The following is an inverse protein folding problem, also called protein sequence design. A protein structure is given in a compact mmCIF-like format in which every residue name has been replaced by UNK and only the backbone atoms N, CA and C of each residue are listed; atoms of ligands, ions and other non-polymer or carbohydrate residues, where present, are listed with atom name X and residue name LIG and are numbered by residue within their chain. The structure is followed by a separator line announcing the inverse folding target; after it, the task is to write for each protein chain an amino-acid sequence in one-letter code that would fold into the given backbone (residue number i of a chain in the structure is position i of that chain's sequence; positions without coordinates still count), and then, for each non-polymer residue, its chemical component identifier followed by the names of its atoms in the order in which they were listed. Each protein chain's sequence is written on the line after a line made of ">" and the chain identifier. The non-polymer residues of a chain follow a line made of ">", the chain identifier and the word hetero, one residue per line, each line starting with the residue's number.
data_IF_501370738245
#
_entry.id   IF_501370738245
#
_cell.length_a   1.000
_cell.length_b   1.000
_cell.length_c   1.000
_cell.angle_alpha   90.00
_cell.angle_beta   90.00
_cell.angle_gamma   90.00
#
_symmetry.space_group_name_H-M   'P 1'
#
loop_
_entity.id
_entity.type
_entity.pdbx_description
1 polymer ?
#
# COMPACT_ATOMS: atom_id res chain seq x y z
N UNK A 1 6.31 9.23 1.82
CA UNK A 1 8.01 9.37 2.41
C UNK A 1 8.67 9.91 1.38
N UNK A 2 9.62 10.89 0.89
CA UNK A 2 10.44 11.47 -0.13
C UNK A 2 11.24 10.57 -1.10
N UNK A 3 11.89 10.32 -2.01
CA UNK A 3 12.75 9.71 -3.19
C UNK A 3 14.08 9.74 -2.49
N UNK A 4 14.39 10.75 -1.79
CA UNK A 4 16.20 10.90 -1.19
C UNK A 4 16.66 9.89 -0.02
N UNK A 5 14.91 9.64 0.53
CA UNK A 5 14.98 8.83 1.95
C UNK A 5 14.49 7.29 1.71
N UNK A 6 14.10 7.12 0.69
CA UNK A 6 14.11 5.71 -0.09
C UNK A 6 15.24 4.74 -0.44
N UNK A 7 16.33 6.00 -0.90
CA UNK A 7 17.04 5.36 -1.62
C UNK A 7 18.57 5.74 -0.75
N UNK A 8 18.36 5.51 0.28
CA UNK A 8 19.04 5.37 1.58
C UNK A 8 18.56 4.43 2.58
N UNK A 9 17.62 3.79 1.74
CA UNK A 9 17.27 2.12 2.18
C UNK A 9 16.40 2.26 3.39
N UNK A 10 16.03 0.85 3.56
CA UNK A 10 14.86 0.30 4.77
C UNK A 10 14.82 1.47 5.96
N UNK A 11 15.98 1.32 6.44
CA UNK A 11 16.47 1.88 7.98
C UNK A 11 16.07 2.94 7.92
N UNK A 12 16.58 4.01 7.03
CA UNK A 12 16.29 5.43 6.79
C UNK A 12 15.05 5.70 6.57
N UNK A 13 14.14 4.68 5.63
CA UNK A 13 12.86 4.60 5.07
C UNK A 13 12.16 4.47 6.87
N UNK A 14 12.02 3.45 7.62
CA UNK A 14 11.47 3.45 8.81
C UNK A 14 11.32 4.19 9.92
N UNK A 15 12.50 4.93 9.90
CA UNK A 15 12.91 6.15 10.87
C UNK A 15 12.31 7.51 10.11
N UNK A 16 11.70 7.89 8.91
CA UNK A 16 11.33 8.28 8.45
C UNK A 16 9.45 7.75 8.45
N UNK A 17 9.28 6.68 8.46
CA UNK A 17 7.25 6.54 8.24
C UNK A 17 7.14 6.92 9.88
N UNK A 18 7.64 6.43 10.71
CA UNK A 18 7.66 6.39 12.10
C UNK A 18 7.75 7.78 12.74
N UNK A 19 8.38 8.97 12.07
CA UNK A 19 8.17 10.34 12.53
C UNK A 19 7.15 11.07 12.05
N UNK A 20 7.03 10.33 10.81
CA UNK A 20 5.88 10.94 9.89
C UNK A 20 4.66 10.45 9.59
N UNK A 21 4.62 9.04 10.45
CA UNK A 21 2.98 8.34 10.21
C UNK A 21 1.59 8.99 11.15
N UNK A 22 0.28 9.23 10.43
CA UNK A 22 -0.85 9.36 11.20
C UNK A 22 -1.07 9.33 12.22
N UNK A 23 -2.25 9.32 12.52
CA UNK A 23 -2.96 9.09 13.70
C UNK A 23 -3.40 7.52 13.42
N UNK A 24 -3.50 7.27 12.09
CA UNK A 24 -4.31 5.37 12.13
C UNK A 24 -3.14 4.92 12.71
N UNK A 25 -1.87 5.09 12.64
CA UNK A 25 -0.64 4.24 12.97
C UNK A 25 -0.34 4.47 14.62
N UNK A 26 -1.25 4.96 15.36
CA UNK A 26 -0.92 5.56 17.12
C UNK A 26 -1.64 3.49 17.22
N UNK A 27 -0.54 3.71 18.33
CA UNK A 27 -0.46 1.79 18.74
C UNK A 27 0.48 1.01 17.96
N UNK A 28 0.95 1.70 17.07
CA UNK A 28 1.88 0.43 15.65
C UNK A 28 3.41 1.12 15.72
N UNK A 29 4.63 0.63 15.39
CA UNK A 29 5.81 0.96 15.35
C UNK A 29 5.90 0.09 13.86
N UNK A 30 6.93 1.61 12.85
CA UNK A 30 7.46 0.22 11.76
C UNK A 30 8.81 -0.05 12.02
N UNK A 31 9.36 -1.37 11.22
CA UNK A 31 10.47 -2.12 11.57
C UNK A 31 10.75 -2.57 10.50
N UNK A 32 12.01 -2.77 10.37
CA UNK A 32 12.84 -3.31 9.33
C UNK A 32 13.51 -4.81 9.63
N UNK A 33 12.70 -5.92 9.28
CA UNK A 33 12.65 -7.03 9.30
C UNK A 33 13.05 -7.97 8.05
N UNK A 34 14.68 -8.05 8.00
CA UNK A 34 15.22 -9.01 6.88
C UNK A 34 15.03 -8.36 5.48
N UNK A 35 14.95 -6.59 5.48
CA UNK A 35 14.88 -6.17 4.77
C UNK A 35 13.78 -5.88 3.95
N UNK A 36 12.76 -6.28 4.58
CA UNK A 36 11.04 -5.96 4.50
C UNK A 36 10.34 -5.15 5.84
N UNK A 37 9.75 -4.29 5.18
CA UNK A 37 8.94 -3.41 5.77
C UNK A 37 8.10 -4.61 6.78
N UNK A 38 7.54 -4.25 7.79
CA UNK A 38 6.55 -4.65 8.75
C UNK A 38 6.24 -3.48 9.52
N UNK A 39 4.80 -3.39 10.25
CA UNK A 39 4.28 -2.55 11.53
C UNK A 39 3.97 -4.08 12.47
N UNK A 40 4.24 -3.39 13.58
CA UNK A 40 4.61 -4.37 14.72
C UNK A 40 3.43 -3.08 16.32
N UNK A 41 2.60 -4.09 16.09
CA UNK A 41 1.72 -3.27 17.47
C UNK A 41 2.77 -2.92 18.64
N UNK A 42 2.43 -1.61 18.94
CA UNK A 42 3.12 -0.74 20.07
C UNK A 42 2.44 -1.19 21.46
N UNK A 43 2.83 -1.99 22.81
CA UNK A 43 2.17 -2.79 23.54
C UNK A 43 1.73 -1.47 24.89
N UNK A 44 2.32 -0.41 24.42
CA UNK A 44 1.93 0.63 25.33
C UNK A 44 0.47 1.83 24.67
N UNK A 45 0.22 1.34 23.49
CA UNK A 45 -0.29 2.60 23.10
C UNK A 45 -2.28 1.91 22.64
N UNK A 46 -3.00 2.45 23.04
CA UNK A 46 -4.72 2.39 22.89
C UNK A 46 -4.77 2.98 21.33
N UNK A 47 -5.95 2.30 21.35
CA UNK A 47 -6.53 2.30 19.38
C UNK A 47 -7.30 3.23 19.17
N UNK A 48 -7.77 4.32 18.50
CA UNK A 48 -8.77 4.80 17.75
C UNK A 48 -9.32 4.42 16.63
N UNK A 49 -10.85 3.86 16.45
CA UNK A 49 -11.53 3.10 15.56
C UNK A 49 -11.31 4.02 13.96
N UNK A 50 -10.49 3.67 13.00
CA UNK A 50 -10.45 3.85 11.55
C UNK A 50 -11.50 4.42 11.44
N UNK A 51 -11.90 6.25 10.50
CA UNK A 51 -12.99 6.52 9.98
C UNK A 51 -12.73 7.14 8.47
N UNK A 52 -13.35 7.02 7.78
CA UNK A 52 -13.32 7.66 6.30
C UNK A 52 -12.56 7.95 5.04
N UNK A 53 -10.94 8.13 6.05
CA UNK A 53 -10.41 8.11 5.04
C UNK A 53 -9.25 6.89 4.17
N UNK A 54 -10.24 6.27 4.14
CA UNK A 54 -10.23 4.58 4.52
C UNK A 54 -9.31 4.07 3.20
N UNK A 55 -9.18 4.42 2.24
CA UNK A 55 -8.27 3.95 1.11
C UNK A 55 -6.83 4.39 1.51
N UNK A 56 -6.61 5.30 1.80
CA UNK A 56 -4.95 6.13 1.66
C UNK A 56 -4.76 5.52 2.83
N UNK A 57 -4.72 5.25 3.60
CA UNK A 57 -4.85 4.78 5.26
C UNK A 57 -4.09 3.40 4.74
N UNK A 58 -5.69 2.45 4.42
CA UNK A 58 -5.15 1.03 4.01
C UNK A 58 -4.02 0.44 3.42
N UNK A 59 -3.45 1.65 2.24
CA UNK A 59 -2.03 1.45 1.70
C UNK A 59 -1.01 1.49 3.11
N UNK A 60 -1.02 2.55 3.69
CA UNK A 60 0.03 2.26 4.59
C UNK A 60 -0.53 1.08 5.79
N UNK A 61 -1.43 0.58 5.87
CA UNK A 61 -1.82 -0.28 6.82
C UNK A 61 -1.49 -2.01 6.29
N UNK A 62 -1.41 -2.24 4.88
CA UNK A 62 -0.95 -3.01 3.95
C UNK A 62 0.85 -3.19 3.88
N UNK A 63 1.30 -2.08 4.08
CA UNK A 63 2.64 -1.96 4.50
C UNK A 63 2.93 -2.51 5.90
N UNK A 64 1.79 -2.17 6.60
CA UNK A 64 1.82 -2.56 8.03
C UNK A 64 1.85 -4.00 8.24
N UNK A 65 0.75 -4.84 8.02
CA UNK A 65 0.43 -6.17 7.97
C UNK A 65 1.37 -7.24 7.73
N UNK A 66 1.96 -6.91 6.51
CA UNK A 66 2.71 -7.91 5.78
C UNK A 66 4.35 -7.46 6.16
N UNK A 67 4.95 -8.30 6.07
CA UNK A 67 6.88 -8.42 5.47
C UNK A 67 6.13 -7.89 4.06
N UNK A 68 6.55 -6.44 3.83
CA UNK A 68 6.74 -6.76 2.38
C UNK A 68 7.90 -6.08 1.68
N UNK A 69 8.88 -6.73 1.02
CA UNK A 69 10.11 -6.15 0.41
C UNK A 69 10.30 -4.81 0.14
N UNK A 70 11.27 -4.04 0.81
CA UNK A 70 11.67 -2.52 0.46
C UNK A 70 11.27 -2.47 -1.09
N UNK A 71 12.44 -2.93 -1.84
CA UNK A 71 12.32 -2.94 -3.00
C UNK A 71 11.35 -2.61 -3.87
N UNK A 72 10.08 -4.01 -3.45
CA UNK A 72 8.29 -3.62 -3.94
C UNK A 72 7.58 -2.56 -3.61
N UNK A 73 8.25 -2.32 -2.48
CA UNK A 73 7.30 -0.74 -1.73
C UNK A 73 8.12 0.49 -2.58
N UNK A 74 9.03 0.78 -2.83
CA UNK A 74 10.05 1.44 -3.99
C UNK A 74 9.55 1.91 -5.27
N UNK A 75 9.24 -0.17 -5.87
CA UNK A 75 8.38 -0.23 -7.67
C UNK A 75 6.87 0.91 -7.44
N UNK A 76 6.14 0.12 -5.92
CA UNK A 76 4.73 0.47 -5.52
C UNK A 76 4.72 2.00 -5.83
N UNK A 77 5.22 2.72 -4.86
CA UNK A 77 5.27 3.87 -5.25
C UNK A 77 5.75 5.32 -6.50
N UNK A 78 7.44 4.50 -6.80
CA UNK A 78 7.11 5.04 -8.13
C UNK A 78 6.10 4.66 -9.56
N UNK A 79 5.68 4.01 -9.28
CA UNK A 79 3.79 3.79 -10.51
C UNK A 79 2.87 4.40 -9.80
N UNK A 80 3.13 4.67 -8.43
CA UNK A 80 1.86 5.21 -8.03
C UNK A 80 2.22 7.43 -8.33
N UNK A 81 3.59 7.64 -8.26
CA UNK A 81 3.89 9.13 -8.58
C UNK A 81 3.52 9.13 -10.27
N UNK A 82 3.54 7.89 -10.82
CA UNK A 82 4.24 8.23 -12.34
C UNK A 82 2.16 8.09 -12.55
N UNK A 83 1.51 7.67 -12.10
CA UNK A 83 -0.05 7.44 -12.17
C UNK A 83 -0.54 9.12 -12.11
N UNK A 84 0.24 9.88 -11.50
CA UNK A 84 0.07 11.27 -10.77
C UNK A 84 -0.53 11.02 -9.28
N UNK A 85 -0.01 10.32 -8.31
CA UNK A 85 -0.46 9.95 -7.36
C UNK A 85 -1.05 8.83 -6.57
N UNK A 86 -0.92 8.82 -5.13
CA UNK A 86 -1.98 7.53 -4.96
C UNK A 86 -3.35 7.71 -5.00
N UNK A 87 -4.04 8.96 -4.87
CA UNK A 87 -5.33 9.25 -5.14
C UNK A 87 -5.27 9.05 -6.75
N UNK A 88 -5.13 9.44 -7.67
CA UNK A 88 -5.39 8.86 -8.76
C UNK A 88 -5.36 7.31 -9.05
N UNK A 89 -4.07 6.47 -8.96
CA UNK A 89 -4.49 5.28 -8.51
C UNK A 89 -4.79 4.85 -7.99
N UNK A 90 -5.36 4.57 -6.80
CA UNK A 90 -6.63 4.55 -6.22
C UNK A 90 -7.98 4.85 -6.74
N UNK A 91 -7.71 5.47 -7.21
CA UNK A 91 -9.34 6.03 -8.02
C UNK A 91 -9.59 5.16 -9.24
N UNK A 92 -8.12 5.07 -10.27
CA UNK A 92 -8.44 4.14 -11.00
C UNK A 92 -8.42 2.70 -10.86
N UNK A 93 -8.00 1.80 -9.38
CA UNK A 93 -7.95 0.50 -8.99
C UNK A 93 -9.06 0.57 -8.64
N UNK A 94 -9.87 1.42 -7.88
CA UNK A 94 -11.27 1.35 -7.52
C UNK A 94 -12.59 1.18 -9.02
N UNK A 95 -12.42 2.15 -9.94
CA UNK A 95 -13.56 1.97 -10.81
C UNK A 95 -13.03 0.78 -11.56
N UNK A 96 -11.90 0.41 -11.78
CA UNK A 96 -11.71 -1.29 -12.27
C UNK A 96 -11.87 -2.19 -11.51
N UNK A 97 -11.86 -2.14 -10.09
CA UNK A 97 -12.50 -3.07 -9.29
C UNK A 97 -13.92 -3.18 -9.59
N UNK A 98 -14.93 -2.23 -9.83
CA UNK A 98 -16.45 -2.21 -9.51
C UNK A 98 -16.82 -2.67 -10.99
N UNK A 99 -16.43 -2.53 -12.05
CA UNK A 99 -15.70 -3.49 -13.34
C UNK A 99 -16.51 -4.23 -12.81
N UNK A 100 -14.62 -5.42 -12.87
CA UNK A 100 -14.74 -6.83 -12.47
C UNK A 100 -15.91 -7.02 -11.92
N UNK A 101 -16.24 -6.42 -10.54
CA UNK A 101 -17.26 -7.05 -9.87
C UNK A 101 -18.58 -7.16 -10.40
N UNK A 102 -19.11 -6.23 -11.56
CA UNK A 102 -20.47 -6.43 -12.51
C UNK A 102 -19.74 -7.75 -12.93
N UNK A 103 -18.61 -7.97 -13.78
CA UNK A 103 -18.48 -9.59 -14.58
C UNK A 103 -18.45 -10.30 -13.43
N UNK A 104 -18.88 -10.06 -12.42
CA UNK A 104 -19.22 -11.65 -11.68
C UNK A 104 -17.86 -11.80 -10.86
N UNK A 105 -16.98 -11.56 -10.94
CA UNK A 105 -15.43 -12.13 -10.52
C UNK A 105 -15.80 -11.80 -8.91
N UNK A 106 -15.19 -13.08 -8.49
CA UNK A 106 -14.64 -12.80 -6.69
C UNK A 106 -14.11 -11.68 -6.44
N UNK A 107 -13.91 -11.17 -5.25
CA UNK A 107 -13.79 -9.57 -4.39
C UNK A 107 -11.39 -9.83 -4.77
N UNK A 108 -11.60 -11.35 -4.59
CA UNK A 108 -10.15 -11.62 -4.61
C UNK A 108 -9.77 -11.77 -5.92
N UNK A 109 -10.41 -11.78 -6.83
CA UNK A 109 -10.09 -11.76 -8.81
C UNK A 109 -10.22 -10.60 -9.06
N UNK A 110 -11.30 -9.67 -8.45
CA UNK A 110 -11.80 -8.66 -9.37
C UNK A 110 -10.29 -7.54 -8.71
N UNK A 111 -10.14 -7.56 -7.45
CA UNK A 111 -9.00 -6.55 -7.06
C UNK A 111 -7.46 -6.63 -7.45
N UNK A 112 -6.88 -8.67 -8.49
CA UNK A 112 -6.33 -8.79 -8.67
C UNK A 112 -6.23 -8.07 -10.17
N UNK A 113 -7.59 -8.20 -10.69
CA UNK A 113 -7.37 -7.90 -12.63
C UNK A 113 -7.78 -6.13 -12.10
N UNK A 114 -8.47 -5.72 -11.47
CA UNK A 114 -8.33 -4.29 -11.42
C UNK A 114 -6.95 -3.61 -11.20
N UNK A 115 -5.85 -4.08 -10.44
CA UNK A 115 -4.54 -3.85 -10.28
C UNK A 115 -4.40 -3.62 -11.69
N UNK A 116 -3.93 -4.70 -12.15
CA UNK A 116 -3.55 -5.41 -13.43
C UNK A 116 -4.06 -4.44 -14.82
N UNK A 117 -5.28 -3.97 -14.70
CA UNK A 117 -5.56 -3.16 -15.35
C UNK A 117 -5.21 -1.96 -15.02
N UNK A 118 -5.55 -0.90 -13.95
CA UNK A 118 -5.19 0.20 -14.06
C UNK A 118 -3.10 0.32 -14.00
N UNK A 119 -2.45 -0.90 -13.81
CA UNK A 119 -1.27 -0.58 -14.35
C UNK A 119 -0.51 -1.53 -15.78
N UNK A 120 -1.38 -1.80 -16.50
CA UNK A 120 -1.07 -2.40 -17.82
C UNK A 120 0.07 -1.57 -18.72
N UNK A 121 0.31 -0.19 -18.40
CA UNK A 121 1.40 0.38 -18.93
C UNK A 121 2.38 0.29 -18.33
N UNK A 122 2.58 -0.34 -17.02
CA UNK A 122 4.07 -0.63 -16.53
C UNK A 122 4.71 -1.70 -16.90
N UNK A 123 5.94 -1.51 -16.81
CA UNK A 123 6.93 -2.77 -16.87
C UNK A 123 6.18 -3.58 -15.63
N UNK A 124 6.27 -5.43 -16.36
CA UNK A 124 5.83 -6.39 -15.65
C UNK A 124 6.46 -6.45 -13.84
N UNK A 125 7.41 -6.12 -13.83
CA UNK A 125 7.97 -6.04 -12.53
C UNK A 125 7.38 -5.32 -10.91
N UNK A 126 6.81 -3.61 -12.49
CA UNK A 126 6.06 -3.19 -11.28
C UNK A 126 4.86 -3.01 -11.42
N UNK A 127 3.82 -3.45 -12.41
CA UNK A 127 2.51 -4.38 -12.48
C UNK A 127 2.69 -5.22 -10.91
N UNK A 128 3.36 -6.82 -11.09
CA UNK A 128 3.50 -7.53 -9.79
C UNK A 128 3.44 -6.45 -8.74
N UNK A 129 4.49 -5.93 -8.82
CA UNK A 129 4.45 -5.21 -7.46
C UNK A 129 2.97 -4.67 -6.61
N UNK A 130 2.98 -4.48 -7.71
CA UNK A 130 1.78 -3.53 -7.38
C UNK A 130 0.25 -4.29 -7.29
N UNK A 131 -0.25 -5.09 -8.08
CA UNK A 131 -0.76 -6.62 -7.89
C UNK A 131 -0.73 -6.95 -6.55
N UNK A 132 0.52 -7.50 -6.04
CA UNK A 132 0.71 -7.81 -5.07
C UNK A 132 0.21 -7.22 -4.02
N UNK A 133 0.74 -6.28 -3.79
CA UNK A 133 0.97 -4.90 -2.61
C UNK A 133 -0.64 -4.89 -2.47
N UNK A 134 -1.84 -4.79 -3.63
CA UNK A 134 -3.21 -4.59 -3.21
C UNK A 134 -3.93 -5.91 -3.25
N UNK A 135 -3.23 -6.96 -3.73
CA UNK A 135 -3.94 -8.14 -3.07
C UNK A 135 -3.97 -8.66 -1.79
N UNK A 136 -2.59 -8.09 -1.40
CA UNK A 136 -2.65 -8.47 0.30
C UNK A 136 -3.47 -7.52 1.11
N UNK A 137 -4.45 -6.88 0.25
CA UNK A 137 -4.97 -6.08 1.20
C UNK A 137 -5.60 -4.54 0.84
N UNK A 138 -4.19 -4.58 -0.08
CA UNK A 138 -4.55 -2.77 0.03
C UNK A 138 -5.41 -1.91 0.27
N UNK A 139 -6.54 -3.05 -0.11
CA UNK A 139 -7.47 -1.68 -0.94
C UNK A 139 -9.04 -2.39 0.16
N UNK A 140 -8.41 -3.01 0.96
CA UNK A 140 -9.74 -3.90 1.85
C UNK A 140 -10.71 -2.97 2.43
N UNK A 141 -9.91 -1.62 2.51
CA UNK A 141 -10.97 -0.27 2.80
C UNK A 141 -11.60 0.30 2.05
N UNK A 142 -11.24 -0.09 0.53
CA UNK A 142 -11.12 1.64 -0.07
C UNK A 142 -12.61 0.77 -0.69
N UNK A 143 -13.44 -0.38 -0.38
CA UNK A 143 -14.74 -0.75 -1.15
C UNK A 143 -16.03 -1.68 -0.12
#
# INVERSE_FOLDING_TARGET
>A
MPESIAEKGIDEGVKWLNKNKGDEYIGYVFINENNNLKLIKDPDRIQPRANLTACISAIGVVIASNAIPWAKIIKVKKAMKAKGGIQTMAKAISTAYKHQRKLGYSRKNAIKRAADVATRTFPKATRNAVIEFFSLGGLSSCF
#
